data_IF_275707378862
#
_entry.id   IF_275707378862
#
_cell.length_a   1.000
_cell.length_b   1.000
_cell.length_c   1.000
_cell.angle_alpha   90.00
_cell.angle_beta   90.00
_cell.angle_gamma   90.00
#
_symmetry.space_group_name_H-M   'P 1'
#
loop_
_entity.id
_entity.type
_entity.pdbx_description
1 polymer ?
#
# COMPACT_ATOMS: atom_id res chain seq x y z
N UNK A 1 -49.86 -88.48 5.13
CA UNK A 1 -50.12 -87.38 4.11
C UNK A 1 -49.47 -86.66 4.88
N UNK A 2 -48.37 -85.50 4.34
CA UNK A 2 -47.71 -84.14 4.40
C UNK A 2 -47.14 -83.69 2.79
N UNK A 3 -48.20 -82.59 2.98
CA UNK A 3 -48.12 -81.75 1.60
C UNK A 3 -47.05 -80.36 1.79
N UNK A 4 -45.93 -80.55 0.61
CA UNK A 4 -45.16 -79.00 1.01
C UNK A 4 -45.94 -78.01 -0.03
N UNK A 5 -45.84 -77.60 1.40
CA UNK A 5 -46.59 -75.68 0.58
C UNK A 5 -45.47 -75.27 0.09
N UNK A 6 -45.06 -74.52 -1.34
CA UNK A 6 -44.46 -74.13 -1.98
C UNK A 6 -44.52 -72.30 -1.13
N UNK A 7 -43.29 -71.56 -1.00
CA UNK A 7 -44.23 -70.00 -0.57
C UNK A 7 -44.16 -69.07 -2.07
N UNK A 8 -44.79 -68.61 -2.11
CA UNK A 8 -45.06 -67.45 -3.19
C UNK A 8 -44.59 -66.02 -3.38
N UNK A 9 -43.03 -65.96 -3.78
CA UNK A 9 -42.83 -64.78 -3.41
C UNK A 9 -43.55 -63.41 -4.03
N UNK A 10 -44.15 -62.50 -2.91
CA UNK A 10 -44.83 -61.45 -3.29
C UNK A 10 -43.76 -60.60 -4.45
N UNK A 11 -43.61 -60.50 -5.72
CA UNK A 11 -43.24 -59.77 -6.56
C UNK A 11 -43.36 -57.88 -6.49
N UNK A 12 -44.48 -57.91 -5.78
CA UNK A 12 -45.10 -56.26 -6.23
C UNK A 12 -44.46 -55.02 -5.13
N UNK A 13 -44.18 -55.59 -3.65
CA UNK A 13 -43.47 -54.40 -3.37
C UNK A 13 -42.11 -54.01 -3.57
N UNK A 14 -41.47 -55.24 -4.37
CA UNK A 14 -40.22 -54.60 -4.65
C UNK A 14 -40.39 -53.57 -6.20
N UNK A 15 -41.12 -54.24 -6.87
CA UNK A 15 -42.03 -53.57 -8.37
C UNK A 15 -42.26 -52.17 -7.76
N UNK A 16 -42.76 -51.61 -6.76
CA UNK A 16 -43.22 -50.08 -6.38
C UNK A 16 -41.72 -49.66 -5.82
N UNK A 17 -40.90 -50.33 -5.07
CA UNK A 17 -39.73 -49.43 -4.71
C UNK A 17 -39.02 -49.21 -5.95
N UNK A 18 -38.87 -50.28 -6.79
CA UNK A 18 -37.88 -49.70 -7.72
C UNK A 18 -38.33 -48.49 -8.96
N UNK A 19 -39.67 -48.63 -8.80
CA UNK A 19 -40.14 -47.38 -9.63
C UNK A 19 -40.26 -46.04 -8.95
N UNK A 20 -40.39 -46.38 -7.65
CA UNK A 20 -40.02 -44.97 -6.81
C UNK A 20 -38.68 -44.40 -6.79
N UNK A 21 -37.18 -45.43 -6.76
CA UNK A 21 -36.16 -45.33 -6.59
C UNK A 21 -35.24 -44.76 -8.25
N UNK A 22 -36.28 -45.43 -9.42
CA UNK A 22 -36.13 -44.42 -10.50
C UNK A 22 -36.53 -43.08 -11.14
N UNK A 23 -38.00 -43.01 -10.33
CA UNK A 23 -38.27 -41.51 -9.86
C UNK A 23 -37.59 -40.79 -9.56
N UNK A 24 -36.84 -41.03 -8.08
CA UNK A 24 -36.13 -40.16 -7.57
C UNK A 24 -34.74 -40.13 -8.17
N UNK A 25 -34.10 -41.24 -8.80
CA UNK A 25 -33.00 -40.54 -9.56
C UNK A 25 -33.09 -39.94 -10.88
N UNK A 26 -34.26 -40.53 -11.53
CA UNK A 26 -34.46 -39.41 -12.67
C UNK A 26 -34.81 -37.97 -12.00
N UNK A 27 -34.91 -37.33 -11.11
CA UNK A 27 -35.15 -35.85 -10.63
C UNK A 27 -33.99 -35.62 -10.04
N UNK A 28 -33.13 -36.38 -9.48
CA UNK A 28 -31.67 -36.26 -8.78
C UNK A 28 -31.27 -35.74 -10.55
N UNK A 29 -31.17 -36.29 -11.42
CA UNK A 29 -30.37 -36.20 -12.70
C UNK A 29 -30.94 -34.95 -13.52
N UNK A 30 -32.12 -34.63 -13.37
CA UNK A 30 -32.71 -33.68 -13.98
C UNK A 30 -31.82 -32.27 -12.99
N UNK A 31 -32.10 -32.15 -11.97
CA UNK A 31 -31.41 -31.40 -10.63
C UNK A 31 -29.89 -30.84 -10.58
N UNK A 32 -29.41 -32.10 -10.98
CA UNK A 32 -28.18 -32.08 -11.28
C UNK A 32 -27.66 -31.84 -12.67
N UNK A 33 -28.89 -32.19 -14.17
CA UNK A 33 -28.33 -31.44 -14.95
C UNK A 33 -28.44 -29.97 -15.42
N UNK A 34 -29.87 -29.60 -14.58
CA UNK A 34 -29.91 -27.73 -14.73
C UNK A 34 -29.12 -26.98 -13.86
N UNK A 35 -28.20 -27.82 -12.98
CA UNK A 35 -27.47 -26.94 -12.40
C UNK A 35 -26.38 -27.10 -12.94
N UNK A 36 -26.05 -28.20 -13.90
CA UNK A 36 -24.19 -28.03 -14.70
C UNK A 36 -24.67 -27.20 -15.75
N UNK A 37 -25.82 -27.02 -16.19
CA UNK A 37 -26.30 -26.07 -17.53
C UNK A 37 -25.98 -24.74 -17.00
N UNK A 38 -26.68 -24.27 -15.35
CA UNK A 38 -26.07 -23.13 -15.14
C UNK A 38 -24.71 -22.97 -15.23
N UNK A 39 -23.98 -23.87 -14.63
CA UNK A 39 -22.74 -23.69 -14.59
C UNK A 39 -21.71 -23.34 -15.70
N UNK A 40 -22.04 -24.14 -16.57
CA UNK A 40 -21.45 -24.72 -18.29
C UNK A 40 -22.29 -22.54 -18.88
N UNK A 41 -23.18 -22.28 -18.46
CA UNK A 41 -23.80 -20.93 -18.75
C UNK A 41 -22.64 -19.83 -17.87
N UNK A 42 -22.71 -19.70 -17.12
CA UNK A 42 -21.78 -18.99 -16.21
C UNK A 42 -20.05 -19.15 -16.48
N UNK A 43 -20.01 -19.96 -16.98
CA UNK A 43 -18.43 -20.40 -17.31
C UNK A 43 -18.31 -19.83 -18.38
N UNK A 44 -18.93 -19.83 -19.54
CA UNK A 44 -18.91 -18.95 -20.88
C UNK A 44 -19.72 -18.17 -21.16
N UNK A 45 -20.67 -17.71 -20.92
CA UNK A 45 -21.60 -16.39 -21.08
C UNK A 45 -21.02 -15.06 -20.55
N UNK A 46 -20.46 -15.50 -19.28
CA UNK A 46 -19.64 -14.57 -18.32
C UNK A 46 -18.76 -14.34 -17.93
N UNK A 47 -17.64 -15.40 -18.81
CA UNK A 47 -16.36 -15.91 -18.42
C UNK A 47 -15.59 -14.82 -18.70
N UNK A 48 -15.96 -13.75 -19.30
CA UNK A 48 -14.98 -12.53 -19.80
C UNK A 48 -15.34 -11.43 -18.91
N UNK A 49 -16.36 -10.96 -18.53
CA UNK A 49 -16.90 -10.53 -17.35
C UNK A 49 -15.63 -10.84 -15.81
N UNK A 50 -16.13 -11.92 -15.67
CA UNK A 50 -15.36 -12.54 -14.47
C UNK A 50 -13.97 -12.46 -14.20
N UNK A 51 -13.46 -12.87 -15.64
CA UNK A 51 -12.29 -12.45 -15.82
C UNK A 51 -11.27 -11.20 -16.06
N UNK A 52 -12.33 -10.16 -15.80
CA UNK A 52 -11.99 -8.72 -16.07
C UNK A 52 -12.10 -7.97 -14.84
N UNK A 53 -13.40 -8.49 -14.20
CA UNK A 53 -13.24 -8.04 -12.66
C UNK A 53 -12.56 -8.95 -11.53
N UNK A 54 -11.91 -9.87 -12.01
CA UNK A 54 -10.68 -10.74 -10.95
C UNK A 54 -9.24 -9.96 -11.09
N UNK A 55 -9.09 -9.46 -12.78
CA UNK A 55 -8.02 -8.73 -13.18
C UNK A 55 -8.19 -7.32 -12.70
N UNK A 56 -9.05 -6.59 -12.54
CA UNK A 56 -9.61 -5.24 -11.71
C UNK A 56 -8.93 -5.41 -10.47
N UNK A 57 -9.47 -6.68 -9.19
CA UNK A 57 -8.81 -6.68 -8.20
C UNK A 57 -7.64 -6.72 -7.58
N UNK A 58 -6.55 -7.25 -8.91
CA UNK A 58 -5.10 -7.80 -8.57
C UNK A 58 -4.57 -6.77 -8.79
N UNK A 59 -4.64 -5.40 -9.68
CA UNK A 59 -4.11 -4.45 -10.19
C UNK A 59 -4.41 -3.03 -9.58
N UNK A 60 -3.44 -2.79 -8.27
CA UNK A 60 -3.55 -1.27 -7.66
C UNK A 60 -2.83 -0.12 -7.94
N UNK A 61 -3.26 0.62 -8.69
CA UNK A 61 -2.41 2.06 -8.94
C UNK A 61 -2.40 2.62 -8.05
N UNK A 62 -0.43 2.80 -7.67
CA UNK A 62 0.17 3.79 -6.60
C UNK A 62 0.84 4.56 -7.09
N UNK A 63 0.66 5.58 -6.29
CA UNK A 63 1.46 6.93 -6.70
C UNK A 63 3.54 6.68 -6.27
N UNK A 64 4.02 6.92 -7.08
CA UNK A 64 5.40 7.03 -7.29
C UNK A 64 5.79 8.53 -6.64
N UNK A 65 6.95 9.06 -5.68
CA UNK A 65 6.90 9.72 -5.25
C UNK A 65 7.75 10.52 -5.92
N UNK A 66 7.74 11.89 -6.32
CA UNK A 66 8.33 12.81 -7.20
C UNK A 66 9.92 13.31 -5.98
N UNK A 67 10.93 13.13 -6.72
CA UNK A 67 11.91 14.20 -6.31
C UNK A 67 11.73 15.93 -6.22
N UNK A 68 11.60 16.61 -5.13
CA UNK A 68 11.35 17.88 -5.44
C UNK A 68 12.23 18.19 -5.45
N UNK A 69 12.36 19.93 -6.20
CA UNK A 69 13.36 20.51 -6.88
C UNK A 69 14.62 21.14 -5.81
N UNK A 70 15.64 21.43 -6.15
CA UNK A 70 16.64 21.27 -5.60
C UNK A 70 16.45 23.48 -5.22
N UNK A 71 16.87 23.90 -4.58
CA UNK A 71 17.19 25.14 -3.98
C UNK A 71 18.57 25.33 -3.41
N UNK A 72 19.19 26.05 -4.90
CA UNK A 72 20.25 26.19 -4.65
C UNK A 72 20.95 27.85 -4.85
N UNK A 73 22.24 28.24 -4.17
CA UNK A 73 22.71 29.43 -4.21
C UNK A 73 22.93 30.16 -5.55
N UNK A 74 23.24 31.54 -5.24
CA UNK A 74 23.90 31.81 -6.94
C UNK A 74 25.14 31.31 -7.45
N UNK A 75 25.90 30.53 -6.99
CA UNK A 75 27.22 29.52 -7.19
C UNK A 75 26.69 28.20 -7.67
N UNK A 76 25.19 27.71 -7.32
CA UNK A 76 25.32 26.47 -7.43
C UNK A 76 25.09 25.77 -6.45
N UNK A 77 25.49 26.39 -5.40
CA UNK A 77 25.67 24.45 -4.12
C UNK A 77 24.40 24.89 -3.47
N UNK A 78 24.22 24.02 -3.02
CA UNK A 78 22.79 23.17 -2.46
C UNK A 78 22.56 24.15 -1.15
N UNK A 79 21.67 24.70 -0.55
CA UNK A 79 20.81 25.26 0.31
C UNK A 79 19.41 24.46 0.97
N UNK A 80 18.91 23.65 -0.17
CA UNK A 80 17.99 22.73 -0.01
C UNK A 80 17.75 21.24 -0.86
N UNK A 81 18.11 20.03 -0.66
CA UNK A 81 18.07 19.35 -1.43
C UNK A 81 17.08 18.40 -0.59
N UNK A 82 17.10 17.08 -1.67
CA UNK A 82 17.06 15.87 -0.99
C UNK A 82 17.57 14.72 -0.80
N UNK A 83 17.66 13.83 0.38
CA UNK A 83 18.36 12.52 0.70
C UNK A 83 17.58 11.72 0.43
N UNK A 84 18.09 10.56 0.22
CA UNK A 84 17.83 8.90 0.27
C UNK A 84 17.62 8.97 1.34
N UNK A 85 16.34 8.24 2.24
CA UNK A 85 15.68 7.68 3.30
C UNK A 85 14.84 6.82 2.80
N UNK A 86 14.49 5.88 3.94
CA UNK A 86 14.06 4.50 3.74
C UNK A 86 13.31 4.88 4.94
N UNK A 87 11.53 4.64 4.52
CA UNK A 87 10.79 4.35 5.20
C UNK A 87 10.38 3.10 5.37
N UNK A 88 9.51 2.66 6.60
CA UNK A 88 8.56 1.03 6.61
C UNK A 88 7.14 1.61 6.80
N UNK A 89 6.94 0.97 5.55
CA UNK A 89 4.78 0.98 5.51
C UNK A 89 4.40 -0.33 6.12
N UNK A 90 3.45 -0.57 6.89
CA UNK A 90 2.36 -1.68 6.85
C UNK A 90 1.06 -1.28 6.29
N UNK A 91 0.48 -2.72 5.60
CA UNK A 91 -0.13 -2.64 5.20
C UNK A 91 -1.46 -3.31 5.61
N UNK A 92 -2.88 -2.85 5.78
CA UNK A 92 -3.95 -2.87 7.05
C UNK A 92 -4.94 -4.22 6.18
N UNK A 93 -4.98 -5.55 6.69
CA UNK A 93 -4.66 -5.58 8.44
C UNK A 93 -3.34 -6.19 8.34
N UNK A 94 -2.69 -6.15 9.82
CA UNK A 94 -1.27 -6.59 10.24
C UNK A 94 -2.17 -7.42 11.46
N UNK A 95 -1.17 -8.07 11.43
CA UNK A 95 -1.19 -8.89 12.60
C UNK A 95 -0.43 -8.73 13.80
N UNK A 96 -1.26 -8.62 14.99
CA UNK A 96 -0.26 -8.09 16.57
C UNK A 96 1.21 -9.04 16.91
N UNK A 97 1.47 -9.77 16.13
CA UNK A 97 2.86 -10.07 16.27
C UNK A 97 4.09 -9.70 15.10
N UNK A 98 3.77 -9.24 14.03
CA UNK A 98 4.02 -8.30 13.40
C UNK A 98 4.14 -6.78 13.67
N UNK A 99 3.32 -6.41 13.98
CA UNK A 99 3.47 -5.35 15.20
C UNK A 99 4.63 -5.54 16.64
N UNK A 100 4.61 -6.30 17.38
CA UNK A 100 5.34 -7.04 18.19
C UNK A 100 6.79 -7.12 17.72
N UNK A 101 7.16 -7.51 16.66
CA UNK A 101 7.99 -7.38 16.13
C UNK A 101 9.08 -6.11 15.19
N UNK A 102 8.39 -5.55 14.69
CA UNK A 102 8.08 -4.18 14.01
C UNK A 102 8.55 -3.39 15.86
N UNK A 103 8.36 -3.00 16.50
CA UNK A 103 7.97 -2.62 18.17
C UNK A 103 9.78 -3.06 18.49
N UNK A 104 9.80 -4.33 18.47
CA UNK A 104 11.58 -4.72 18.53
C UNK A 104 12.78 -4.35 17.54
N UNK A 105 12.58 -4.25 16.74
CA UNK A 105 13.18 -4.02 15.87
C UNK A 105 13.66 -2.03 15.33
N UNK A 106 12.38 -1.74 16.04
CA UNK A 106 12.26 -0.10 15.29
C UNK A 106 12.42 0.96 16.79
N UNK A 107 12.31 0.31 17.62
CA UNK A 107 12.37 0.52 18.81
C UNK A 107 11.30 1.55 19.26
N UNK A 108 10.30 1.75 18.68
CA UNK A 108 9.43 2.57 18.48
C UNK A 108 8.31 1.77 19.43
N UNK A 109 7.77 2.62 20.17
CA UNK A 109 6.08 2.27 20.71
C UNK A 109 5.27 1.44 20.08
N UNK A 110 4.82 0.51 20.54
CA UNK A 110 3.30 -0.24 19.88
C UNK A 110 2.35 0.95 19.73
N UNK A 111 2.05 2.01 20.40
CA UNK A 111 1.27 3.02 20.99
C UNK A 111 1.58 4.07 19.49
N UNK A 112 3.19 4.40 19.38
CA UNK A 112 3.24 5.49 18.08
C UNK A 112 3.19 4.73 17.10
N UNK A 113 3.36 3.42 16.36
CA UNK A 113 3.16 2.45 15.25
C UNK A 113 1.54 2.70 15.06
N UNK A 114 0.40 2.15 16.35
CA UNK A 114 -0.88 1.99 16.16
C UNK A 114 -1.45 3.26 16.04
N UNK A 115 -0.88 4.92 16.76
CA UNK A 115 -1.18 6.03 16.15
C UNK A 115 -1.56 6.24 14.41
N UNK A 116 -0.38 5.92 13.96
CA UNK A 116 -0.17 6.26 12.76
C UNK A 116 -0.88 5.54 11.87
N UNK A 117 -1.53 4.59 12.26
CA UNK A 117 -1.99 3.30 11.63
C UNK A 117 -3.79 4.13 11.35
N UNK A 118 -4.05 4.99 12.42
CA UNK A 118 -5.21 5.30 12.27
C UNK A 118 -5.37 6.57 11.29
N UNK A 119 -6.41 6.48 10.68
CA UNK A 119 -6.98 7.17 9.93
C UNK A 119 -7.52 8.47 10.33
N UNK A 120 -6.43 9.97 9.55
CA UNK A 120 -7.04 10.89 10.21
C UNK A 120 -8.52 11.11 10.22
N UNK A 121 -9.44 11.41 10.79
CA UNK A 121 -10.87 12.12 10.68
C UNK A 121 -11.59 11.06 11.47
N UNK A 122 -11.13 9.55 11.80
CA UNK A 122 -11.80 8.53 12.31
C UNK A 122 -11.83 8.49 13.82
N UNK A 123 -12.75 8.03 14.59
CA UNK A 123 -12.64 7.93 16.37
C UNK A 123 -11.42 7.13 16.74
N UNK A 124 -10.43 7.90 17.40
CA UNK A 124 -9.30 7.47 18.01
C UNK A 124 -8.16 7.60 17.09
N UNK A 125 -8.47 8.43 15.87
CA UNK A 125 -7.23 9.16 15.47
C UNK A 125 -6.54 10.09 16.30
N UNK A 126 -5.51 10.36 16.16
CA UNK A 126 -4.41 11.29 17.03
C UNK A 126 -4.31 12.05 16.54
N UNK A 127 -4.55 13.67 16.38
CA UNK A 127 -4.22 15.17 15.67
C UNK A 127 -2.62 14.75 15.92
N UNK A 128 -1.85 14.99 14.01
CA UNK A 128 -0.33 14.87 13.90
C UNK A 128 0.26 13.92 13.50
N UNK A 129 -0.43 12.88 13.92
CA UNK A 129 0.16 11.64 14.25
C UNK A 129 -0.76 10.40 13.13
N UNK A 130 -1.92 10.57 13.28
CA UNK A 130 -2.78 9.71 12.17
C UNK A 130 -2.29 9.87 10.48
N UNK A 131 -2.97 9.03 9.93
CA UNK A 131 -2.38 8.73 8.58
C UNK A 131 -3.58 9.51 7.78
N UNK A 132 -2.99 10.54 6.71
CA UNK A 132 -3.88 11.61 5.84
C UNK A 132 -3.74 10.81 4.54
N UNK A 133 -3.66 9.71 4.23
CA UNK A 133 -3.73 9.06 2.77
C UNK A 133 -5.07 8.45 2.61
N UNK A 134 -5.28 7.68 1.55
CA UNK A 134 -6.03 6.75 1.48
C UNK A 134 -6.37 5.50 2.00
N UNK A 135 -7.44 5.29 2.47
CA UNK A 135 -7.93 3.90 3.07
C UNK A 135 -7.31 2.92 2.00
N UNK A 136 -7.08 0.99 2.43
CA UNK A 136 -6.23 0.20 1.68
C UNK A 136 -4.42 1.01 1.32
N UNK A 137 -4.29 1.41 1.62
CA UNK A 137 -2.81 1.80 0.69
C UNK A 137 -2.16 1.62 2.28
N UNK A 138 -0.69 1.11 1.97
CA UNK A 138 0.39 0.86 3.09
C UNK A 138 0.51 2.31 3.59
N UNK A 139 0.67 2.00 5.10
CA UNK A 139 0.79 2.92 5.43
C UNK A 139 2.27 3.68 6.20
N UNK A 140 2.67 4.23 5.97
CA UNK A 140 3.59 4.45 6.62
C UNK A 140 4.09 4.99 8.15
N UNK A 141 4.61 3.92 8.83
CA UNK A 141 4.64 3.49 10.28
C UNK A 141 5.72 4.78 10.43
N UNK A 142 7.31 4.11 9.91
CA UNK A 142 8.21 4.57 10.12
C UNK A 142 8.81 5.39 8.88
N UNK A 143 9.17 6.57 9.47
CA UNK A 143 10.04 7.98 8.39
C UNK A 143 11.28 7.98 8.52
N UNK A 144 12.18 8.46 7.89
CA UNK A 144 13.93 8.52 8.23
C UNK A 144 14.31 7.12 8.84
N UNK A 145 13.88 6.52 8.30
CA UNK A 145 14.77 5.35 8.81
C UNK A 145 16.38 4.87 8.85
N UNK A 146 17.01 4.98 9.81
CA UNK A 146 18.51 4.57 9.22
C UNK A 146 18.78 3.12 8.50
N UNK A 147 19.76 3.06 7.81
CA UNK A 147 19.79 2.43 6.73
C UNK A 147 20.15 0.91 7.57
N UNK A 148 20.87 0.70 8.58
CA UNK A 148 21.09 -0.68 9.24
C UNK A 148 19.38 -1.08 9.17
N UNK A 149 19.14 -0.29 10.40
CA UNK A 149 17.59 -0.26 10.51
C UNK A 149 17.07 -0.94 10.03
N UNK A 150 16.77 -0.04 8.62
CA UNK A 150 15.94 -0.59 7.53
C UNK A 150 15.90 -1.66 7.01
N UNK A 151 17.06 -2.33 6.83
CA UNK A 151 18.13 -3.53 6.06
C UNK A 151 17.45 -4.78 7.15
N UNK A 152 17.71 -4.28 8.62
CA UNK A 152 17.32 -5.55 9.90
C UNK A 152 16.00 -5.97 9.59
N UNK A 153 15.15 -4.69 9.34
CA UNK A 153 13.04 -5.01 9.31
C UNK A 153 12.90 -5.36 8.09
N UNK A 154 13.65 -5.33 6.90
CA UNK A 154 13.41 -5.70 5.34
C UNK A 154 14.03 -7.40 5.45
N UNK A 155 15.39 -7.55 6.26
CA UNK A 155 15.64 -8.90 6.22
C UNK A 155 14.76 -9.88 7.20
N UNK A 156 13.90 -9.33 8.18
CA UNK A 156 13.56 -10.17 9.08
C UNK A 156 12.08 -10.46 8.20
N UNK A 157 11.52 -10.11 7.33
CA UNK A 157 10.44 -10.15 5.62
C UNK A 157 9.59 -10.79 6.56
N UNK A 158 8.98 -9.50 7.41
CA UNK A 158 7.57 -9.56 7.92
C UNK A 158 6.44 -9.51 6.83
N UNK A 159 5.54 -10.11 6.60
CA UNK A 159 3.92 -10.31 6.34
C UNK A 159 3.63 -8.57 6.51
N UNK A 160 3.02 -8.09 5.21
CA UNK A 160 2.45 -6.79 5.33
C UNK A 160 3.32 -5.57 5.82
N UNK A 161 4.46 -6.00 5.83
CA UNK A 161 5.93 -4.94 5.81
C UNK A 161 6.74 -5.14 4.77
N UNK A 162 6.10 -2.99 4.16
CA UNK A 162 7.16 -2.94 3.14
C UNK A 162 8.25 -1.80 3.82
N UNK A 163 9.83 -1.85 3.12
CA UNK A 163 10.47 -1.41 3.35
C UNK A 163 11.20 -0.47 1.77
N UNK A 164 10.74 1.07 1.98
CA UNK A 164 10.22 1.58 0.35
C UNK A 164 11.63 2.87 0.61
N UNK A 165 12.43 3.11 -0.47
CA UNK A 165 13.20 4.12 -0.40
C UNK A 165 12.39 5.12 -0.92
N UNK A 166 12.34 6.53 -0.19
CA UNK A 166 11.89 8.04 -0.79
C UNK A 166 12.66 8.73 -0.14
N UNK A 167 12.57 9.97 -0.84
CA UNK A 167 13.39 10.65 -1.36
C UNK A 167 13.03 11.69 0.21
N UNK A 168 13.51 12.59 1.08
CA UNK A 168 13.39 12.63 2.20
C UNK A 168 13.89 14.29 2.18
N UNK A 169 13.02 15.57 2.63
CA UNK A 169 14.08 16.79 2.39
C UNK A 169 15.13 17.04 3.04
N UNK A 170 16.04 17.72 2.82
CA UNK A 170 17.49 17.97 3.30
C UNK A 170 18.37 19.52 3.21
N UNK A 171 18.32 19.59 4.56
CA UNK A 171 19.26 21.55 4.50
C UNK A 171 20.43 20.77 5.20
N UNK A 172 21.52 20.45 4.09
CA UNK A 172 22.97 20.72 4.62
C UNK A 172 23.78 21.76 4.19
N UNK A 173 23.06 23.13 4.08
CA UNK A 173 24.07 24.37 3.49
C UNK A 173 24.93 24.69 5.68
N UNK A 174 25.74 25.10 5.49
CA UNK A 174 26.38 25.62 6.41
C UNK A 174 25.55 26.90 6.68
N UNK A 175 24.63 27.43 6.14
CA UNK A 175 23.82 28.70 6.90
C UNK A 175 22.60 28.72 6.61
N UNK A 176 21.81 28.56 8.24
CA UNK A 176 20.45 28.10 8.47
C UNK A 176 19.54 28.78 7.16
N UNK A 177 19.74 30.49 7.06
CA UNK A 177 18.15 30.66 6.43
C UNK A 177 17.24 30.23 6.39
N UNK A 178 17.18 29.81 7.51
CA UNK A 178 15.55 29.26 7.78
C UNK A 178 14.25 29.92 7.49
N UNK A 179 14.30 31.14 7.94
CA UNK A 179 13.27 32.01 7.54
C UNK A 179 13.22 32.68 6.14
N UNK A 180 14.09 32.02 5.31
CA UNK A 180 14.36 32.55 3.84
C UNK A 180 13.93 31.39 3.13
N UNK A 181 14.38 30.48 3.33
CA UNK A 181 14.39 29.00 2.94
C UNK A 181 12.80 28.61 3.31
N UNK A 182 12.62 28.73 4.86
CA UNK A 182 11.23 27.93 5.19
C UNK A 182 11.36 26.86 5.21
N UNK A 183 10.23 26.27 5.42
CA UNK A 183 10.01 24.78 5.87
C UNK A 183 8.75 24.11 5.23
N UNK A 184 8.97 22.59 5.35
CA UNK A 184 7.94 21.99 5.04
C UNK A 184 6.73 21.39 5.91
N UNK A 185 5.37 21.31 5.73
CA UNK A 185 4.40 20.38 6.24
C UNK A 185 3.79 19.54 5.54
N UNK A 186 3.56 18.48 5.89
CA UNK A 186 3.08 17.59 4.88
C UNK A 186 3.37 17.29 3.49
N UNK A 187 4.62 17.52 3.06
CA UNK A 187 5.37 17.69 2.01
C UNK A 187 4.80 18.55 1.28
N UNK A 188 4.03 19.39 1.72
CA UNK A 188 3.94 21.33 1.19
C UNK A 188 4.65 22.32 1.82
N UNK A 189 5.06 23.41 0.89
CA UNK A 189 5.91 24.48 1.56
C UNK A 189 5.08 25.08 2.39
N UNK A 190 5.74 25.14 3.84
CA UNK A 190 4.73 26.45 4.97
C UNK A 190 4.77 27.59 5.08
N UNK A 191 6.24 28.30 4.85
CA UNK A 191 6.81 29.32 4.59
C UNK A 191 8.35 29.24 3.27
N UNK A 192 8.34 30.70 3.87
CA UNK A 192 10.12 31.25 2.82
C UNK A 192 9.56 30.76 1.21
N UNK A 193 10.87 30.51 0.58
CA UNK A 193 11.01 30.04 -0.60
C UNK A 193 9.83 28.63 -0.94
N UNK A 194 10.06 27.54 0.14
CA UNK A 194 9.24 26.31 -0.06
C UNK A 194 8.30 27.04 -0.67
N UNK A 195 7.28 27.77 0.31
CA UNK A 195 6.29 27.80 0.09
C UNK A 195 5.62 28.69 -1.21
N UNK A 196 6.85 29.83 -1.50
CA UNK A 196 6.44 30.20 -2.54
C UNK A 196 6.71 29.52 -4.17
N UNK A 197 7.36 29.22 -3.71
CA UNK A 197 7.70 27.80 -4.97
C UNK A 197 7.12 26.87 -4.87
N UNK A 198 6.32 26.40 -4.20
CA UNK A 198 5.68 24.83 -3.89
C UNK A 198 5.17 24.40 -4.90
N UNK A 199 4.57 24.68 -5.95
CA UNK A 199 4.26 24.50 -7.45
C UNK A 199 5.29 24.18 -8.22
N UNK A 200 6.28 24.70 -8.45
CA UNK A 200 7.69 24.47 -9.48
C UNK A 200 8.45 23.27 -8.37
N UNK A 201 8.79 23.27 -7.34
CA UNK A 201 9.24 22.59 -6.57
C UNK A 201 8.98 21.13 -6.24
N UNK A 202 7.55 20.85 -5.96
CA UNK A 202 6.72 19.96 -6.08
C UNK A 202 6.91 18.43 -6.61
N UNK A 203 7.34 18.77 -8.14
CA UNK A 203 7.18 17.83 -9.23
C UNK A 203 5.82 17.08 -9.15
N UNK A 204 5.97 16.95 -10.19
CA UNK A 204 4.77 15.34 -10.48
C UNK A 204 4.78 13.72 -9.79
N UNK A 205 3.70 13.19 -9.31
CA UNK A 205 3.87 12.42 -8.81
C UNK A 205 3.55 11.08 -10.36
N UNK A 206 4.64 9.59 -10.13
CA UNK A 206 4.33 8.53 -11.07
C UNK A 206 3.29 7.94 -10.48
N UNK A 207 2.83 7.15 -11.68
CA UNK A 207 2.11 6.00 -11.24
C UNK A 207 2.61 4.40 -11.40
N UNK A 208 2.32 3.81 -10.59
CA UNK A 208 3.03 2.52 -10.91
C UNK A 208 1.83 1.74 -11.02
N UNK A 209 1.96 0.29 -11.09
CA UNK A 209 1.07 -0.57 -10.85
C UNK A 209 1.27 -1.88 -10.09
N UNK A 210 1.03 -2.05 -9.07
CA UNK A 210 0.80 -3.31 -8.17
C UNK A 210 -0.12 -4.39 -8.67
N UNK A 211 1.06 -5.13 -8.72
CA UNK A 211 0.28 -6.55 -8.86
C UNK A 211 0.63 -7.57 -7.95
N UNK A 212 -0.73 -7.69 -7.21
CA UNK A 212 -0.58 -8.67 -6.27
C UNK A 212 0.05 -10.25 -6.56
N UNK A 213 0.77 -11.01 -5.77
CA UNK A 213 1.84 -12.10 -6.00
C UNK A 213 0.95 -12.66 -5.23
N UNK A 214 0.48 -13.99 -5.64
CA UNK A 214 0.23 -15.09 -4.79
C UNK A 214 0.72 -15.74 -3.51
N UNK A 215 1.91 -15.30 -3.50
CA UNK A 215 3.12 -15.45 -2.25
C UNK A 215 2.57 -14.18 -0.99
N UNK A 216 1.86 -13.21 -1.19
CA UNK A 216 2.02 -12.14 -0.94
C UNK A 216 3.06 -11.04 -0.77
N UNK A 217 3.33 -11.31 -1.82
CA UNK A 217 4.55 -10.07 -2.85
C UNK A 217 4.38 -9.22 -3.40
N UNK A 218 4.61 -7.65 -3.49
CA UNK A 218 3.93 -7.26 -5.15
C UNK A 218 5.20 -6.95 -5.87
N UNK A 219 4.29 -6.97 -7.09
CA UNK A 219 5.38 -6.52 -8.16
C UNK A 219 5.09 -4.84 -8.90
N UNK A 220 5.68 -4.50 -8.98
CA UNK A 220 5.87 -2.87 -9.35
C UNK A 220 5.90 -2.45 -10.67
N UNK A 221 4.88 -2.27 -11.65
CA UNK A 221 5.13 -1.97 -12.84
C UNK A 221 4.91 -0.44 -12.62
N UNK A 222 5.75 0.77 -13.29
CA UNK A 222 5.71 2.07 -13.51
C UNK A 222 4.85 2.09 -14.98
N UNK A 223 3.80 2.69 -14.60
CA UNK A 223 3.03 3.02 -15.49
C UNK A 223 3.65 4.14 -16.37
N UNK A 224 3.49 5.06 -15.00
CA UNK A 224 4.01 6.61 -15.44
C UNK A 224 5.48 7.23 -14.53
N UNK A 225 6.05 7.68 -15.16
CA UNK A 225 7.35 7.75 -14.13
C UNK A 225 7.10 9.13 -13.69
N UNK A 226 7.72 9.29 -12.27
CA UNK A 226 7.44 10.43 -11.97
C UNK A 226 8.37 11.74 -12.51
N UNK A 227 8.08 13.15 -12.34
CA UNK A 227 8.74 13.85 -13.26
C UNK A 227 9.11 15.30 -11.80
N UNK A 228 10.71 14.96 -11.90
CA UNK A 228 11.29 15.87 -11.01
C UNK A 228 10.85 17.11 -10.23
N UNK A 229 10.58 17.81 -9.24
CA UNK A 229 10.70 19.21 -9.36
C UNK A 229 11.77 19.98 -10.18
N UNK A 230 11.38 21.09 -10.00
CA UNK A 230 12.25 22.56 -11.01
C UNK A 230 13.15 22.75 -9.90
N UNK A 231 14.45 22.70 -10.44
CA UNK A 231 15.39 23.64 -9.38
C UNK A 231 15.45 25.07 -9.50
N UNK A 232 15.04 25.73 -8.31
CA UNK A 232 15.18 26.85 -7.86
C UNK A 232 16.22 27.39 -7.80
N UNK A 233 16.84 28.63 -8.39
CA UNK A 233 18.32 28.97 -8.46
C UNK A 233 18.32 30.69 -7.51
N UNK A 234 18.59 30.78 -6.69
CA UNK A 234 18.32 32.34 -5.77
C UNK A 234 19.39 32.90 -5.81
N UNK A 235 19.65 34.51 -5.45
CA UNK A 235 20.15 35.03 -5.30
C UNK A 235 21.45 34.88 -4.28
N UNK A 236 21.25 34.36 -3.44
CA UNK A 236 21.91 34.15 -2.40
C UNK A 236 23.36 33.60 -2.48
N UNK A 237 24.24 34.04 -1.84
CA UNK A 237 25.21 33.66 -1.53
C UNK A 237 25.37 33.01 0.03
N UNK A 238 26.11 31.64 -0.28
CA UNK A 238 26.37 31.15 0.74
C UNK A 238 27.25 31.72 2.03
N UNK A 239 28.56 31.63 1.25
CA UNK A 239 29.12 32.44 2.20
C UNK A 239 29.31 34.10 2.91
N UNK A 240 28.43 34.64 2.09
CA UNK A 240 27.90 35.75 2.78
C UNK A 240 26.56 35.82 3.84
N UNK A 241 26.19 34.84 3.42
CA UNK A 241 24.66 34.04 4.39
C UNK A 241 25.45 33.30 5.38
N UNK A 242 26.21 32.77 5.73
CA UNK A 242 27.20 32.70 6.57
C UNK A 242 27.86 33.75 7.73
N UNK A 243 28.50 34.12 7.17
CA UNK A 243 28.95 35.63 7.71
C UNK A 243 27.78 36.61 7.91
N UNK A 244 26.48 36.90 7.61
CA UNK A 244 25.87 37.65 7.93
C UNK A 244 25.02 37.03 9.32
N UNK A 245 24.90 35.58 9.62
CA UNK A 245 24.12 35.16 10.26
C UNK A 245 25.49 35.35 11.50
N UNK A 246 26.59 34.84 11.35
CA UNK A 246 27.26 34.60 12.61
C UNK A 246 27.48 36.29 13.29
N UNK A 247 27.39 36.98 12.38
CA UNK A 247 27.49 38.73 13.07
C UNK A 247 26.04 39.23 13.49
N UNK A 248 24.77 38.48 13.65
CA UNK A 248 23.92 38.79 14.08
C UNK A 248 23.59 37.64 15.37
N UNK A 249 24.35 36.75 15.44
CA UNK A 249 24.60 36.38 16.71
C UNK A 249 25.32 36.63 17.97
N UNK A 250 26.97 37.69 17.62
CA UNK A 250 27.39 38.33 18.23
C UNK A 250 26.71 39.86 18.72
#
# INVERSE_FOLDING_TARGET
MTQTVTPVRDTSGADVARRRLRVLSALILVVGLTIAARLVWLQTAQADTYRAIAQQVQTDVVAVPAARGDIVDRTGQILAGNRTSYEVAVESPVDDQTVAALVDLSGSSKAAIMARMSICGEPGATPGTCYRGEPGRPIPVLTDVPIPQALAIRDADLSGVIVQQVPVRDYPSKANAAHVLGYLGDGQGRSGLEAEYDEALRGQQGEAKQVLTRDGGATEEVIAAPQDGQRLLTTLDLDTQVVAERALRD
#
